data_IF_502790768539
#
_entry.id   IF_502790768539
#
_cell.length_a   1.000
_cell.length_b   1.000
_cell.length_c   1.000
_cell.angle_alpha   90.00
_cell.angle_beta   90.00
_cell.angle_gamma   90.00
#
_symmetry.space_group_name_H-M   'P 1'
#
loop_
_entity.id
_entity.type
_entity.pdbx_description
1 polymer ?
#
# COMPACT_ATOMS: atom_id res chain seq x y z
N UNK A 1 -14.33 60.33 -63.81
CA UNK A 1 -15.71 60.26 -64.49
C UNK A 1 -15.05 59.07 -66.07
N UNK A 2 -16.06 58.08 -65.91
CA UNK A 2 -15.71 56.43 -66.25
C UNK A 2 -15.73 56.99 -68.03
N UNK A 3 -14.90 56.00 -69.02
CA UNK A 3 -15.67 54.56 -68.91
C UNK A 3 -14.86 53.62 -69.24
N UNK A 4 -15.46 51.86 -68.59
CA UNK A 4 -16.11 51.04 -69.30
C UNK A 4 -15.39 50.38 -70.34
N UNK A 5 -15.24 48.99 -70.98
CA UNK A 5 -15.39 47.96 -71.40
C UNK A 5 -15.52 46.91 -71.42
N UNK A 6 -16.09 45.77 -71.52
CA UNK A 6 -16.09 44.14 -71.37
C UNK A 6 -15.88 43.76 -72.43
N UNK A 7 -15.30 42.30 -73.00
CA UNK A 7 -15.08 41.46 -73.71
C UNK A 7 -13.92 40.36 -72.97
N UNK A 8 -14.84 39.26 -73.08
CA UNK A 8 -13.95 37.53 -73.12
C UNK A 8 -14.37 37.10 -74.19
N UNK A 9 -13.53 36.14 -74.90
CA UNK A 9 -12.80 34.25 -73.47
C UNK A 9 -12.13 33.97 -74.65
N UNK A 10 -11.53 32.96 -73.95
CA UNK A 10 -11.78 31.09 -74.80
C UNK A 10 -10.21 30.96 -74.93
N UNK A 11 -9.55 29.57 -74.58
CA UNK A 11 -9.01 28.53 -75.19
C UNK A 11 -8.44 28.10 -73.76
N UNK A 12 -8.97 26.62 -73.82
CA UNK A 12 -8.84 25.26 -74.12
C UNK A 12 -7.57 25.05 -73.45
N UNK A 13 -7.41 23.47 -73.55
CA UNK A 13 -8.24 23.03 -72.88
C UNK A 13 -6.85 21.19 -72.06
N UNK A 14 -7.30 19.90 -71.90
CA UNK A 14 -7.55 19.52 -70.69
C UNK A 14 -6.26 18.60 -70.14
N UNK A 15 -6.55 17.76 -69.01
CA UNK A 15 -5.90 16.37 -68.82
C UNK A 15 -6.28 15.87 -67.29
N UNK A 16 -6.64 14.53 -67.35
CA UNK A 16 -6.43 14.26 -66.13
C UNK A 16 -7.10 14.18 -64.57
N UNK A 17 -8.02 14.08 -64.29
CA UNK A 17 -8.22 13.11 -63.31
C UNK A 17 -7.68 11.83 -62.27
N UNK A 18 -6.98 12.04 -61.69
CA UNK A 18 -6.86 10.34 -61.01
C UNK A 18 -6.88 10.97 -59.31
N UNK A 19 -7.35 10.17 -58.36
CA UNK A 19 -7.81 10.10 -57.16
C UNK A 19 -7.02 10.75 -56.24
N UNK A 20 -6.75 11.00 -55.09
CA UNK A 20 -6.31 10.62 -54.04
C UNK A 20 -7.03 11.18 -53.14
N UNK A 21 -6.69 10.35 -51.77
CA UNK A 21 -7.93 10.39 -50.35
C UNK A 21 -7.07 11.14 -49.45
N UNK A 22 -7.72 12.14 -49.04
CA UNK A 22 -6.94 13.28 -47.90
C UNK A 22 -8.23 13.21 -46.76
N UNK A 23 -7.97 12.30 -45.93
CA UNK A 23 -9.35 12.61 -44.72
C UNK A 23 -9.82 13.73 -44.18
N UNK A 24 -10.81 14.25 -44.08
CA UNK A 24 -11.68 14.93 -43.14
C UNK A 24 -11.01 14.97 -41.57
N UNK A 25 -10.55 15.90 -41.23
CA UNK A 25 -10.29 15.84 -39.95
C UNK A 25 -11.63 16.28 -39.42
N UNK A 26 -12.25 15.25 -38.40
CA UNK A 26 -13.30 15.90 -37.40
C UNK A 26 -12.95 16.28 -36.41
N UNK A 27 -13.11 17.12 -35.64
CA UNK A 27 -13.33 17.98 -34.75
C UNK A 27 -12.61 17.42 -33.42
N UNK A 28 -11.60 17.69 -32.66
CA UNK A 28 -10.90 17.11 -31.48
C UNK A 28 -11.61 17.13 -30.52
N UNK A 29 -12.41 15.79 -29.82
CA UNK A 29 -13.41 15.82 -28.45
C UNK A 29 -12.26 16.07 -27.35
N UNK A 30 -12.83 17.40 -26.95
CA UNK A 30 -12.26 17.65 -25.68
C UNK A 30 -12.66 16.80 -24.82
N UNK A 31 -11.55 15.52 -24.39
CA UNK A 31 -11.98 14.74 -23.13
C UNK A 31 -11.85 15.64 -21.72
N UNK A 32 -12.47 15.77 -21.30
CA UNK A 32 -12.25 16.45 -20.25
C UNK A 32 -13.03 15.44 -18.91
N UNK A 33 -12.16 15.06 -18.38
CA UNK A 33 -12.20 14.51 -16.82
C UNK A 33 -11.11 13.42 -15.91
N UNK A 34 -10.22 13.99 -15.30
CA UNK A 34 -9.39 13.76 -14.44
C UNK A 34 -8.69 11.77 -14.39
N UNK A 35 -7.39 12.14 -15.37
CA UNK A 35 -6.90 11.17 -15.75
C UNK A 35 -6.14 11.40 -13.60
N UNK A 36 -6.25 11.11 -12.17
CA UNK A 36 -5.76 11.04 -11.21
C UNK A 36 -4.97 9.59 -11.65
N UNK A 37 -3.70 9.97 -11.95
CA UNK A 37 -2.81 8.60 -11.48
C UNK A 37 -2.58 8.05 -10.49
N UNK A 38 -3.49 6.59 -10.16
CA UNK A 38 -3.46 6.13 -8.97
C UNK A 38 -1.66 5.89 -8.64
N UNK A 39 -1.57 6.38 -7.65
CA UNK A 39 -0.28 6.04 -6.76
C UNK A 39 -0.67 4.40 -6.41
N UNK A 40 -0.25 3.51 -7.45
CA UNK A 40 0.44 2.40 -7.11
C UNK A 40 1.59 2.37 -6.44
N UNK A 41 2.36 2.56 -5.36
CA UNK A 41 3.37 2.26 -4.62
C UNK A 41 3.64 0.78 -5.64
N UNK A 42 4.82 1.09 -6.81
CA UNK A 42 5.82 0.31 -7.50
C UNK A 42 6.50 -1.11 -6.17
N UNK A 43 5.60 -1.70 -5.79
CA UNK A 43 6.70 -2.87 -5.28
C UNK A 43 7.59 -3.33 -6.33
N UNK A 44 8.82 -2.51 -6.33
CA UNK A 44 9.92 -3.23 -6.87
C UNK A 44 10.45 -4.26 -6.29
N UNK A 45 9.95 -4.63 -5.53
CA UNK A 45 9.48 -6.86 -5.46
C UNK A 45 8.62 -7.46 -6.01
N UNK A 46 7.71 -6.63 -7.27
CA UNK A 46 6.89 -7.85 -7.87
C UNK A 46 7.85 -9.37 -8.18
N UNK A 47 8.63 -10.03 -7.73
CA UNK A 47 9.17 -11.43 -7.54
C UNK A 47 8.57 -11.94 -5.82
N UNK A 48 7.40 -12.62 -6.31
CA UNK A 48 6.93 -13.46 -5.38
C UNK A 48 8.27 -14.06 -5.10
N UNK A 49 9.03 -13.69 -3.61
CA UNK A 49 9.91 -15.00 -3.44
C UNK A 49 9.57 -16.59 -2.93
N UNK A 50 8.40 -16.34 -2.85
CA UNK A 50 7.96 -17.60 -2.99
C UNK A 50 7.51 -18.63 -3.91
N UNK A 51 7.98 -18.13 -5.14
CA UNK A 51 7.91 -18.66 -6.01
C UNK A 51 9.48 -18.56 -7.90
N UNK A 52 10.28 -19.31 -7.83
CA UNK A 52 10.95 -19.57 -8.75
C UNK A 52 10.27 -18.61 -9.80
N UNK A 53 11.64 -18.53 -10.97
CA UNK A 53 11.62 -17.44 -12.05
C UNK A 53 10.66 -18.22 -13.02
N UNK A 54 10.35 -19.40 -13.03
CA UNK A 54 9.98 -20.55 -13.51
C UNK A 54 8.01 -20.43 -13.48
N UNK A 55 7.94 -20.17 -12.33
CA UNK A 55 6.32 -20.29 -11.82
C UNK A 55 5.60 -19.22 -12.16
N UNK A 56 6.85 -18.07 -12.12
CA UNK A 56 6.21 -16.57 -12.43
C UNK A 56 5.48 -16.60 -13.44
N UNK A 57 5.68 -17.14 -14.92
CA UNK A 57 5.11 -17.34 -16.34
C UNK A 57 3.73 -17.83 -16.03
N UNK A 58 3.89 -18.79 -14.85
CA UNK A 58 2.17 -19.43 -14.89
C UNK A 58 1.18 -18.99 -13.73
N UNK A 59 1.91 -17.85 -12.47
CA UNK A 59 0.94 -17.50 -11.90
C UNK A 59 0.87 -15.96 -11.60
N UNK A 60 0.44 -15.50 -12.79
CA UNK A 60 -0.20 -13.89 -13.88
C UNK A 60 -1.77 -14.68 -13.51
N UNK A 61 -1.92 -15.54 -13.23
CA UNK A 61 -3.59 -16.49 -13.14
C UNK A 61 -4.68 -15.49 -11.98
N UNK A 62 -5.49 -15.22 -12.02
CA UNK A 62 -6.51 -14.48 -11.47
C UNK A 62 -6.43 -15.33 -10.34
N UNK A 63 -6.34 -15.06 -9.26
CA UNK A 63 -6.60 -16.02 -8.01
C UNK A 63 -8.25 -15.84 -7.83
N UNK A 64 -8.89 -16.88 -7.88
CA UNK A 64 -10.13 -17.22 -7.48
C UNK A 64 -10.44 -17.05 -5.96
N UNK A 65 -9.43 -16.83 -4.77
CA UNK A 65 -9.71 -16.69 -3.53
C UNK A 65 -8.69 -16.43 -3.18
N UNK A 66 -8.88 -15.83 -2.13
CA UNK A 66 -7.67 -15.62 -0.99
C UNK A 66 -7.96 -16.17 0.37
N UNK A 67 -7.26 -16.19 1.45
CA UNK A 67 -7.46 -17.03 2.50
C UNK A 67 -6.76 -16.09 3.27
N UNK A 68 -7.26 -14.80 4.01
CA UNK A 68 -6.81 -14.59 5.61
C UNK A 68 -6.64 -15.49 6.72
N UNK A 69 -5.47 -15.40 7.50
CA UNK A 69 -5.20 -16.19 8.61
C UNK A 69 -4.55 -15.49 9.45
N UNK A 70 -5.39 -15.76 10.39
CA UNK A 70 -4.52 -14.76 11.91
C UNK A 70 -3.58 -15.89 12.22
N UNK A 71 -2.46 -15.00 12.38
CA UNK A 71 -1.37 -15.21 12.97
C UNK A 71 -1.15 -15.82 14.72
N UNK A 72 -2.14 -16.08 15.15
CA UNK A 72 -2.16 -15.80 16.58
C UNK A 72 -4.28 -16.59 16.47
N UNK A 73 -3.55 -17.26 17.60
CA UNK A 73 -5.27 -18.21 18.03
C UNK A 73 -5.46 -17.32 19.33
N UNK A 74 -6.89 -17.33 19.30
CA UNK A 74 -7.34 -17.19 20.92
C UNK A 74 -8.56 -17.53 21.02
N UNK A 75 -8.43 -18.20 22.23
CA UNK A 75 -9.53 -18.72 23.18
C UNK A 75 -11.32 -18.61 22.65
N UNK A 76 -11.27 -17.02 22.34
CA UNK A 76 -12.43 -16.88 21.90
C UNK A 76 -12.95 -16.63 20.38
N UNK A 77 -11.56 -17.13 19.95
CA UNK A 77 -12.09 -16.63 18.18
C UNK A 77 -11.72 -18.53 17.78
N UNK A 78 -13.25 -18.86 17.32
CA UNK A 78 -13.49 -20.42 17.64
C UNK A 78 -12.92 -20.43 15.51
N UNK A 79 -12.77 -19.45 14.71
CA UNK A 79 -12.61 -19.00 13.32
C UNK A 79 -10.84 -18.37 13.37
N UNK A 80 -10.16 -18.85 12.92
CA UNK A 80 -8.89 -18.25 12.63
C UNK A 80 -8.55 -17.73 11.21
N UNK A 81 -9.32 -18.50 10.26
CA UNK A 81 -8.73 -18.93 8.52
C UNK A 81 -10.30 -18.59 8.04
N UNK A 82 -10.15 -17.34 7.32
CA UNK A 82 -11.20 -16.90 6.40
C UNK A 82 -10.88 -16.29 5.11
N UNK A 83 -12.06 -17.49 4.25
CA UNK A 83 -12.16 -17.41 2.46
C UNK A 83 -13.01 -16.06 2.14
N UNK A 84 -12.04 -15.48 1.39
CA UNK A 84 -12.88 -14.43 0.49
C UNK A 84 -12.50 -14.88 -0.96
N UNK A 85 -13.81 -15.02 -1.34
CA UNK A 85 -13.99 -15.88 -3.24
C UNK A 85 -13.80 -14.68 -4.08
N UNK A 86 -13.32 -14.76 -5.32
CA UNK A 86 -13.49 -13.81 -6.26
C UNK A 86 -15.00 -13.61 -6.44
N UNK A 87 -15.18 -12.14 -6.74
CA UNK A 87 -16.77 -11.77 -6.96
C UNK A 87 -17.12 -11.26 -5.97
N UNK A 88 -16.33 -11.01 -4.65
CA UNK A 88 -17.15 -10.29 -3.16
C UNK A 88 -16.41 -8.68 -3.91
N UNK A 89 -17.47 -8.24 -4.50
CA UNK A 89 -17.39 -6.65 -4.56
C UNK A 89 -16.53 -5.79 -3.25
N UNK A 90 -17.09 -6.07 -1.97
CA UNK A 90 -16.66 -5.68 -0.81
C UNK A 90 -17.11 -6.47 0.41
N UNK A 91 -15.68 -7.47 0.20
CA UNK A 91 -15.56 -8.15 1.82
C UNK A 91 -15.20 -7.59 3.05
N UNK A 92 -15.79 -7.26 3.65
CA UNK A 92 -15.86 -6.48 4.71
C UNK A 92 -15.21 -7.26 6.12
N UNK A 93 -14.05 -6.34 6.63
CA UNK A 93 -13.54 -7.55 8.18
C UNK A 93 -14.07 -6.27 9.03
N UNK A 94 -14.53 -6.75 9.96
CA UNK A 94 -14.97 -6.18 11.43
C UNK A 94 -15.99 -7.56 12.23
N UNK A 95 -16.16 -6.50 13.71
CA UNK A 95 -16.57 -7.30 14.71
C UNK A 95 -18.13 -8.39 14.59
N UNK A 96 -18.63 -7.80 14.24
CA UNK A 96 -19.86 -8.01 13.88
C UNK A 96 -19.98 -9.40 12.61
N UNK A 97 -20.79 -10.00 12.62
CA UNK A 97 -21.19 -11.24 11.60
C UNK A 97 -21.79 -10.50 10.21
N UNK A 98 -22.23 -9.45 10.60
CA UNK A 98 -22.70 -8.81 8.72
C UNK A 98 -21.22 -8.72 8.01
N UNK A 99 -19.94 -8.50 8.72
CA UNK A 99 -18.85 -8.51 7.77
C UNK A 99 -18.72 -10.18 7.21
N UNK A 100 -17.71 -9.98 6.09
CA UNK A 100 -17.86 -11.02 5.51
C UNK A 100 -16.50 -12.02 6.11
N UNK A 101 -15.51 -11.47 7.11
CA UNK A 101 -14.72 -11.97 7.64
C UNK A 101 -15.33 -11.39 9.24
N UNK A 102 -15.70 -12.02 10.04
CA UNK A 102 -15.99 -11.71 12.04
C UNK A 102 -15.27 -11.78 12.78
N UNK A 103 -14.17 -10.79 13.81
CA UNK A 103 -13.66 -10.72 14.23
C UNK A 103 -14.07 -10.28 15.98
N UNK A 104 -14.74 -11.40 16.69
CA UNK A 104 -15.11 -10.62 17.72
C UNK A 104 -14.13 -10.19 18.80
N UNK A 105 -13.44 -11.08 19.04
CA UNK A 105 -12.62 -10.58 19.78
C UNK A 105 -11.51 -9.47 20.19
N UNK A 106 -11.20 -8.81 18.73
CA UNK A 106 -11.02 -7.74 19.05
C UNK A 106 -11.71 -6.49 19.29
N UNK A 107 -11.45 -6.18 20.39
CA UNK A 107 -12.54 -5.36 21.07
C UNK A 107 -12.34 -3.61 20.23
N UNK A 108 -11.24 -3.73 19.88
CA UNK A 108 -10.37 -1.94 19.21
C UNK A 108 -10.82 -2.46 17.38
N UNK A 109 -11.37 -3.46 17.04
CA UNK A 109 -12.23 -3.54 15.73
C UNK A 109 -13.17 -2.62 15.49
N UNK A 110 -13.54 -1.95 14.32
CA UNK A 110 -14.54 -1.58 13.67
C UNK A 110 -15.69 -2.77 14.03
N UNK A 111 -16.56 -2.82 14.69
CA UNK A 111 -17.95 -3.62 14.63
C UNK A 111 -18.30 -3.63 12.85
N UNK A 112 -18.56 -2.59 11.64
CA UNK A 112 -18.54 -3.18 10.79
C UNK A 112 -17.90 -2.60 9.61
N UNK A 113 -17.21 -2.87 8.80
CA UNK A 113 -16.02 -2.50 7.38
C UNK A 113 -14.71 -1.65 7.94
N UNK A 114 -14.33 -2.82 9.31
CA UNK A 114 -13.39 -1.79 9.60
C UNK A 114 -11.85 -2.29 8.58
N UNK A 115 -11.94 -3.14 7.50
CA UNK A 115 -11.63 -3.02 6.58
C UNK A 115 -12.01 -3.75 5.44
N UNK A 116 -11.76 -3.76 4.27
CA UNK A 116 -12.92 -3.76 2.83
C UNK A 116 -11.65 -4.44 2.20
N UNK A 117 -11.76 -5.58 1.69
CA UNK A 117 -11.62 -6.32 0.72
C UNK A 117 -12.16 -6.80 -0.46
N UNK A 118 -11.74 -5.47 -1.76
CA UNK A 118 -12.29 -5.95 -3.31
C UNK A 118 -11.76 -6.87 -3.81
N UNK A 119 -12.43 -7.66 -4.82
CA UNK A 119 -11.50 -7.65 -6.23
C UNK A 119 -12.02 -6.96 -7.31
N UNK A 120 -11.26 -6.50 -8.34
CA UNK A 120 -10.69 -5.73 -9.24
C UNK A 120 -10.65 -6.77 -10.39
N UNK A 121 -11.15 -6.48 -11.81
CA UNK A 121 -11.34 -7.07 -12.84
C UNK A 121 -9.76 -7.26 -13.19
N UNK A 122 -8.97 -6.74 -13.19
CA UNK A 122 -7.62 -7.14 -13.50
C UNK A 122 -7.05 -8.49 -12.75
N UNK A 123 -8.15 -9.52 -11.80
CA UNK A 123 -7.92 -10.46 -11.11
C UNK A 123 -7.30 -10.26 -9.54
N UNK A 124 -6.99 -9.02 -9.29
CA UNK A 124 -6.57 -9.08 -7.89
C UNK A 124 -7.18 -8.54 -7.07
N UNK A 125 -6.76 -9.02 -5.25
CA UNK A 125 -7.41 -8.97 -4.04
C UNK A 125 -6.72 -7.23 -3.92
N UNK A 126 -7.64 -6.36 -3.24
CA UNK A 126 -7.31 -4.72 -2.97
C UNK A 126 -7.50 -4.92 -1.51
N UNK A 127 -7.18 -4.17 -0.39
CA UNK A 127 -7.62 -3.55 0.75
C UNK A 127 -7.74 -2.19 0.48
N UNK A 128 -8.42 -2.16 1.76
CA UNK A 128 -8.55 -0.37 1.74
C UNK A 128 -9.27 -0.56 3.35
N UNK A 129 -8.55 0.70 3.92
CA UNK A 129 -9.06 0.93 5.31
C UNK A 129 -10.25 1.62 5.37
N UNK A 130 -10.85 0.96 6.41
CA UNK A 130 -12.64 1.10 6.82
C UNK A 130 -12.38 2.67 7.09
N UNK A 131 -13.91 2.67 7.34
CA UNK A 131 -13.90 4.40 7.48
C UNK A 131 -14.50 4.62 8.86
N UNK A 132 -13.78 4.33 10.26
CA UNK A 132 -14.75 5.10 11.15
C UNK A 132 -13.93 4.89 12.11
N UNK A 133 -12.81 4.66 12.41
CA UNK A 133 -11.74 5.83 13.33
C UNK A 133 -11.51 5.12 14.20
N UNK A 134 -10.18 5.54 15.18
CA UNK A 134 -9.34 4.85 16.00
C UNK A 134 -8.34 3.63 15.77
N UNK A 135 -8.35 2.89 14.96
CA UNK A 135 -7.74 1.97 14.65
C UNK A 135 -7.95 1.89 13.40
N UNK A 136 -6.16 1.45 12.70
CA UNK A 136 -6.61 1.80 11.34
C UNK A 136 -5.90 0.35 10.80
N UNK A 137 -5.92 0.23 9.06
CA UNK A 137 -5.64 -1.30 8.81
C UNK A 137 -4.11 -0.61 8.56
N UNK A 138 -3.03 -1.58 8.35
CA UNK A 138 -1.38 -1.53 8.25
C UNK A 138 -1.00 -2.91 7.51
N UNK A 139 -0.11 -2.77 6.79
CA UNK A 139 0.43 -3.48 5.91
C UNK A 139 1.96 -3.82 6.54
N UNK A 140 2.20 -5.21 6.10
CA UNK A 140 3.40 -5.40 7.16
C UNK A 140 4.93 -4.85 5.90
N UNK A 141 5.99 -4.16 5.80
CA UNK A 141 6.83 -3.98 4.99
C UNK A 141 7.72 -5.33 5.21
N UNK A 142 7.89 -6.17 4.17
CA UNK A 142 9.18 -6.74 3.68
C UNK A 142 10.59 -5.81 4.65
N UNK A 143 11.15 -7.14 5.28
CA UNK A 143 12.48 -6.45 5.62
C UNK A 143 13.15 -6.83 4.30
N UNK A 144 14.42 -6.01 4.87
CA UNK A 144 15.38 -5.42 4.12
C UNK A 144 16.12 -6.60 3.47
N UNK A 145 16.26 -7.04 2.39
CA UNK A 145 17.06 -8.31 1.93
C UNK A 145 18.60 -8.06 1.88
N UNK A 146 19.65 -8.44 2.44
CA UNK A 146 20.66 -7.77 2.34
C UNK A 146 21.71 -8.67 0.69
N UNK A 147 20.96 -9.46 0.05
CA UNK A 147 21.43 -9.64 -1.22
C UNK A 147 20.82 -9.01 -2.09
N UNK A 148 19.46 -8.24 -2.14
CA UNK A 148 18.84 -7.45 -2.70
C UNK A 148 19.08 -5.97 -2.30
N UNK A 149 20.26 -5.06 -2.61
CA UNK A 149 20.12 -3.37 -2.56
C UNK A 149 18.07 -2.51 -2.65
N UNK A 150 17.67 -3.25 -3.85
CA UNK A 150 16.72 -2.74 -4.74
C UNK A 150 15.51 -2.73 -2.93
N UNK A 151 15.72 -3.57 -2.18
CA UNK A 151 14.90 -3.54 -1.32
C UNK A 151 14.60 -2.01 -0.66
N UNK A 152 15.54 -1.25 -0.67
CA UNK A 152 15.80 -0.16 0.29
C UNK A 152 15.39 1.04 -0.78
N UNK A 153 14.50 1.06 -1.47
CA UNK A 153 13.64 2.15 -1.85
C UNK A 153 12.00 1.62 -2.05
N UNK A 154 11.96 0.77 -1.61
CA UNK A 154 10.48 0.12 -1.65
C UNK A 154 9.73 1.29 -1.19
N UNK A 155 9.45 1.36 0.00
CA UNK A 155 8.61 2.49 1.06
C UNK A 155 8.56 3.53 1.04
N UNK A 156 8.21 4.15 -0.18
CA UNK A 156 8.53 5.82 0.04
C UNK A 156 7.57 6.37 0.92
N UNK A 157 8.54 7.64 1.82
CA UNK A 157 7.95 8.15 2.58
C UNK A 157 7.08 9.64 2.02
N UNK A 158 6.35 9.55 1.82
CA UNK A 158 5.48 11.03 1.33
C UNK A 158 4.77 11.42 2.91
N UNK A 159 4.50 13.02 2.52
CA UNK A 159 3.58 13.75 3.75
C UNK A 159 2.42 12.91 3.70
N UNK A 160 1.88 12.71 4.69
CA UNK A 160 0.65 12.85 5.53
C UNK A 160 0.66 10.90 5.81
N UNK A 161 2.11 10.15 5.06
CA UNK A 161 1.98 8.85 5.74
C UNK A 161 2.34 8.36 6.90
N UNK A 162 1.79 7.57 7.38
CA UNK A 162 2.19 6.90 8.67
C UNK A 162 2.53 5.92 8.99
N UNK A 163 3.06 5.44 9.93
CA UNK A 163 3.44 4.10 9.96
C UNK A 163 4.44 3.34 11.37
N UNK A 164 4.03 2.31 11.64
CA UNK A 164 4.43 1.77 13.25
C UNK A 164 5.06 0.92 13.41
N UNK A 165 5.97 1.46 13.88
CA UNK A 165 6.84 0.37 14.40
C UNK A 165 7.25 0.42 16.05
N UNK A 166 7.09 -1.47 16.08
CA UNK A 166 6.75 -1.73 17.91
C UNK A 166 5.81 -1.46 17.81
N UNK A 167 5.45 -0.68 19.12
CA UNK A 167 4.46 0.13 19.52
C UNK A 167 4.01 1.42 18.95
N UNK A 168 5.34 2.18 18.54
CA UNK A 168 5.05 3.43 18.34
C UNK A 168 4.69 4.05 16.66
N UNK A 169 3.39 4.54 17.27
CA UNK A 169 3.23 5.52 15.57
C UNK A 169 4.13 6.53 15.08
N UNK A 170 4.19 6.98 13.80
CA UNK A 170 4.79 8.29 13.24
C UNK A 170 3.94 8.60 12.29
N UNK A 171 4.27 9.57 11.89
CA UNK A 171 3.48 10.29 11.10
C UNK A 171 4.54 11.61 10.32
N UNK A 172 4.57 11.62 8.78
CA UNK A 172 5.41 11.97 7.82
C UNK A 172 4.63 13.45 7.61
N UNK A 173 5.03 14.82 8.47
CA UNK A 173 4.46 15.56 8.90
C UNK A 173 4.53 17.02 7.49
N UNK A 174 5.99 16.81 7.06
CA UNK A 174 6.57 17.55 6.26
C UNK A 174 7.66 16.84 5.60
N UNK A 175 8.02 17.06 4.39
CA UNK A 175 9.24 16.56 3.41
C UNK A 175 9.85 17.86 2.51
N UNK A 176 10.66 18.22 3.14
CA UNK A 176 11.36 19.68 2.29
C UNK A 176 13.25 18.36 1.33
N UNK A 177 13.58 18.94 0.15
CA UNK A 177 14.78 18.24 -0.73
C UNK A 177 15.51 18.02 0.23
N UNK A 178 16.00 18.22 1.08
CA UNK A 178 17.08 17.92 1.82
C UNK A 178 16.54 17.14 3.77
N UNK A 179 15.42 17.30 4.03
CA UNK A 179 15.00 16.82 5.45
C UNK A 179 13.64 16.55 4.99
N UNK A 180 13.36 15.45 6.23
CA UNK A 180 12.17 15.25 6.73
C UNK A 180 11.85 15.06 7.96
N UNK A 181 10.74 15.51 8.30
CA UNK A 181 10.11 16.02 9.36
C UNK A 181 8.88 14.84 9.71
N UNK A 182 9.56 14.30 10.98
CA UNK A 182 8.45 12.87 10.97
C UNK A 182 8.23 13.28 13.03
N UNK A 183 6.69 13.64 13.07
CA UNK A 183 6.13 13.54 14.77
C UNK A 183 5.82 11.56 15.04
N UNK A 184 5.98 11.68 16.17
CA UNK A 184 5.49 10.33 17.10
C UNK A 184 4.23 10.71 17.30
N UNK A 185 3.29 10.37 16.92
CA UNK A 185 1.78 10.36 17.90
C UNK A 185 1.60 9.74 18.85
N UNK A 186 2.24 8.27 18.82
CA UNK A 186 1.65 7.49 20.03
C UNK A 186 3.46 6.57 20.24
N UNK A 187 3.15 5.62 21.31
CA UNK A 187 4.28 5.69 22.12
C UNK A 187 5.13 6.33 23.01
N UNK A 188 6.26 6.00 23.92
CA UNK A 188 7.06 6.47 24.42
C UNK A 188 7.27 7.80 24.59
N UNK A 189 7.63 7.74 22.72
CA UNK A 189 7.98 9.30 22.63
C UNK A 189 6.65 10.28 21.90
N UNK A 190 5.50 10.14 22.47
CA UNK A 190 4.42 10.73 21.39
C UNK A 190 4.93 12.29 21.65
N UNK A 191 4.24 13.12 20.88
CA UNK A 191 4.55 14.10 20.96
C UNK A 191 5.99 14.77 20.64
N UNK A 192 6.66 14.05 20.21
CA UNK A 192 8.09 14.17 19.78
C UNK A 192 8.31 14.53 18.34
N UNK A 193 9.17 15.58 18.06
CA UNK A 193 9.69 15.49 16.59
C UNK A 193 10.65 15.77 15.96
N UNK A 194 11.12 14.97 14.87
CA UNK A 194 12.26 14.57 14.45
C UNK A 194 12.47 15.01 13.03
N UNK A 195 13.71 15.75 12.99
CA UNK A 195 14.10 15.95 11.45
C UNK A 195 15.08 15.02 10.97
N UNK A 196 15.33 14.43 9.99
CA UNK A 196 15.88 13.74 9.70
C UNK A 196 16.54 13.95 8.23
N UNK A 197 18.29 14.24 7.89
CA UNK A 197 18.99 14.77 6.91
C UNK A 197 18.66 13.73 6.00
N UNK A 198 19.65 13.90 4.90
CA UNK A 198 20.08 13.47 3.57
C UNK A 198 20.94 11.83 4.56
N UNK A 199 21.56 11.87 5.62
CA UNK A 199 21.88 10.79 5.65
C UNK A 199 20.92 9.36 6.24
N UNK A 200 19.69 9.99 6.76
CA UNK A 200 18.77 9.24 6.72
C UNK A 200 18.44 9.22 8.72
N UNK A 201 18.17 8.13 8.86
CA UNK A 201 17.47 7.62 10.36
C UNK A 201 17.34 6.42 10.99
N UNK A 202 18.39 5.71 11.77
CA UNK A 202 17.30 4.85 12.53
C UNK A 202 16.67 4.19 13.64
N UNK A 203 16.00 3.77 13.94
CA UNK A 203 14.79 3.48 14.41
C UNK A 203 14.90 2.36 15.43
N UNK A 204 15.15 2.50 17.20
CA UNK A 204 15.31 0.96 17.38
C UNK A 204 15.29 1.49 18.89
N UNK A 205 15.62 0.18 19.77
CA UNK A 205 15.82 0.32 21.06
C UNK A 205 17.29 0.53 21.52
N UNK A 206 18.06 -0.01 21.21
CA UNK A 206 19.42 0.49 21.64
C UNK A 206 20.01 2.01 21.00
N UNK A 207 20.70 2.52 21.98
CA UNK A 207 21.15 3.98 21.94
C UNK A 207 21.89 4.68 20.69
N UNK A 208 22.00 3.77 20.10
CA UNK A 208 22.98 4.22 18.91
C UNK A 208 21.98 4.40 17.78
N UNK A 209 20.96 4.12 18.22
CA UNK A 209 20.11 5.06 16.91
C UNK A 209 19.63 5.99 16.67
N UNK A 210 19.12 6.58 15.85
CA UNK A 210 18.97 8.54 15.47
C UNK A 210 18.08 8.63 16.24
N UNK A 211 16.95 7.89 16.22
CA UNK A 211 15.25 7.53 16.81
C UNK A 211 15.31 6.38 17.89
N UNK A 212 16.17 6.77 19.25
CA UNK A 212 16.29 5.57 20.64
C UNK A 212 14.71 5.69 21.20
N UNK A 213 14.51 5.10 21.15
CA UNK A 213 13.12 4.35 22.17
C UNK A 213 13.53 2.71 23.05
N UNK A 214 13.78 3.12 24.10
CA UNK A 214 14.26 2.33 25.24
C UNK A 214 12.40 1.27 25.56
N UNK A 215 11.91 1.43 24.62
CA UNK A 215 10.70 0.32 24.15
C UNK A 215 11.10 -0.95 23.99
N UNK A 216 10.36 -2.04 25.24
CA UNK A 216 10.74 -3.49 24.73
C UNK A 216 10.64 -4.31 23.43
N UNK A 217 9.76 -3.24 23.07
CA UNK A 217 8.66 -3.88 21.66
C UNK A 217 9.72 -3.68 20.22
N UNK A 218 10.73 -2.32 20.96
CA UNK A 218 11.54 -2.94 18.88
C UNK A 218 12.72 -2.96 19.35
N UNK A 219 13.21 -3.96 18.27
CA UNK A 219 14.49 -4.29 18.01
C UNK A 219 15.47 -3.11 18.06
N UNK A 220 16.65 -3.93 18.79
CA UNK A 220 18.10 -2.88 19.19
C UNK A 220 18.16 -2.39 17.83
N UNK A 221 17.85 -2.72 16.46
CA UNK A 221 17.78 -2.18 15.21
C UNK A 221 16.64 -2.75 14.74
N UNK A 222 15.50 -1.67 14.36
CA UNK A 222 14.23 -2.07 14.26
C UNK A 222 13.51 -1.55 12.60
N UNK A 223 14.56 -0.75 12.71
CA UNK A 223 13.84 0.02 11.17
C UNK A 223 14.94 1.40 10.91
N UNK A 224 14.87 1.26 9.49
CA UNK A 224 15.25 2.72 9.17
C UNK A 224 15.40 3.35 7.91
N UNK A 225 15.35 4.82 8.26
CA UNK A 225 15.01 5.78 6.68
C UNK A 225 16.07 6.03 5.82
N UNK A 226 16.00 5.69 4.58
CA UNK A 226 17.17 5.74 3.96
C UNK A 226 16.94 7.06 2.97
N UNK A 227 17.78 8.03 2.66
CA UNK A 227 17.51 8.94 1.63
C UNK A 227 18.49 8.71 0.01
N UNK A 228 16.94 8.33 -0.63
CA UNK A 228 18.18 8.50 -2.18
C UNK A 228 17.33 8.89 -3.34
N UNK A 229 17.89 9.45 -4.53
CA UNK A 229 17.66 10.32 -5.24
C UNK A 229 16.43 11.93 -4.80
N UNK A 230 16.48 12.58 -3.67
CA UNK A 230 15.38 13.18 -3.62
C UNK A 230 13.94 12.62 -2.73
N UNK A 231 14.27 11.53 -2.31
CA UNK A 231 13.38 10.28 -1.48
C UNK A 231 13.75 9.69 0.02
N UNK A 232 12.53 9.83 0.80
CA UNK A 232 12.87 9.13 1.82
C UNK A 232 12.17 7.92 1.49
N UNK A 233 13.00 6.40 2.25
CA UNK A 233 12.30 5.94 2.48
C UNK A 233 12.32 5.02 3.99
N UNK A 234 11.53 3.81 3.95
CA UNK A 234 11.28 3.44 5.52
C UNK A 234 11.52 1.86 5.21
N UNK A 235 12.46 1.47 5.97
CA UNK A 235 12.43 0.12 5.39
C UNK A 235 13.49 -0.76 6.46
N UNK A 236 12.25 -1.57 6.97
CA UNK A 236 12.73 -2.71 8.03
C UNK A 236 13.67 -3.52 8.11
N UNK A 237 14.99 -3.67 9.26
CA UNK A 237 16.10 -4.03 9.28
C UNK A 237 15.89 -5.92 9.59
N UNK A 238 14.63 -6.46 9.31
CA UNK A 238 14.59 -7.53 10.07
C UNK A 238 14.03 -7.78 11.55
N UNK A 239 13.48 -6.55 12.12
CA UNK A 239 12.44 -6.56 13.49
C UNK A 239 12.00 -7.38 13.78
N UNK A 240 11.40 -8.23 14.66
CA UNK A 240 11.26 -9.20 15.45
C UNK A 240 9.62 -8.73 15.50
N UNK A 241 8.95 -7.70 15.85
CA UNK A 241 7.47 -7.63 15.50
C UNK A 241 6.98 -7.15 14.33
N UNK A 242 8.03 -6.70 13.42
CA UNK A 242 7.74 -6.06 11.89
C UNK A 242 7.75 -4.35 12.27
N UNK A 243 8.05 -3.79 11.03
CA UNK A 243 7.35 -2.47 10.74
C UNK A 243 5.87 -2.64 9.73
N UNK A 244 5.19 -1.35 9.93
CA UNK A 244 3.68 -1.63 9.46
C UNK A 244 3.85 -0.16 8.58
N UNK A 245 3.06 -0.06 7.56
CA UNK A 245 3.08 1.20 6.72
C UNK A 245 1.05 0.76 7.23
N UNK A 246 0.56 2.25 7.42
CA UNK A 246 -0.58 2.53 7.41
C UNK A 246 -1.87 2.85 6.16
N UNK A 247 -2.78 1.88 6.08
CA UNK A 247 -3.00 2.57 4.70
C UNK A 247 -4.01 3.69 4.66
N UNK A 248 -3.25 4.98 4.86
CA UNK A 248 -3.71 6.20 4.64
C UNK A 248 -2.64 7.21 4.05
N UNK A 249 -3.87 8.56 3.61
CA UNK A 249 -2.88 9.50 2.87
C UNK A 249 -2.86 9.10 1.79
N UNK A 250 -1.33 8.92 1.30
CA UNK A 250 -0.76 8.78 0.14
C UNK A 250 -0.76 7.24 -0.18
N UNK A 251 -0.78 6.28 1.05
CA UNK A 251 -1.24 5.02 0.89
C UNK A 251 -2.61 4.28 0.60
N UNK A 252 -3.67 5.64 0.88
CA UNK A 252 -5.07 5.17 1.29
C UNK A 252 -5.78 4.88 -0.08
N UNK A 253 -5.45 4.67 -1.37
CA UNK A 253 -5.82 3.85 -2.35
C UNK A 253 -5.78 2.45 -2.39
N UNK A 254 -6.84 1.73 -2.53
CA UNK A 254 -6.87 0.56 -2.42
C UNK A 254 -5.14 -0.58 -2.67
N UNK A 255 -4.53 -1.29 -1.26
CA UNK A 255 -3.79 -1.39 -1.38
C UNK A 255 -3.40 -2.89 -2.63
N UNK A 256 -2.99 -3.25 -3.14
CA UNK A 256 -3.19 -4.99 -4.25
C UNK A 256 -2.22 -5.98 -3.06
N UNK A 257 -3.42 -6.98 -2.70
CA UNK A 257 -2.47 -7.99 -1.45
C UNK A 257 -2.18 -9.01 -2.52
N UNK A 258 -0.72 -9.20 -1.87
CA UNK A 258 -0.14 -10.28 -2.75
C UNK A 258 -0.02 -11.49 -1.22
N UNK A 259 0.46 -13.20 -2.04
CA UNK A 259 0.08 -14.24 -0.93
C UNK A 259 1.06 -13.94 -0.32
N UNK A 260 1.50 -13.99 1.31
CA UNK A 260 2.73 -14.03 1.90
C UNK A 260 2.62 -12.64 2.61
N UNK A 261 1.58 -11.55 2.24
CA UNK A 261 1.56 -10.54 3.12
C UNK A 261 0.57 -10.59 4.14
N UNK A 262 1.54 -9.96 5.37
CA UNK A 262 1.35 -9.41 6.72
C UNK A 262 0.02 -8.04 6.63
N UNK A 263 -0.96 -8.39 7.26
CA UNK A 263 -2.15 -7.50 7.85
C UNK A 263 -2.22 -7.06 8.95
N UNK A 264 -1.84 -6.10 9.50
CA UNK A 264 -2.08 -5.34 10.84
C UNK A 264 -3.60 -4.60 10.91
N UNK A 265 -4.87 -5.13 11.63
CA UNK A 265 -6.41 -4.97 11.51
C UNK A 265 -6.51 -4.58 12.95
N UNK A 266 -6.48 -3.60 13.58
CA UNK A 266 -6.52 -2.78 14.52
C UNK A 266 -5.46 -3.53 15.86
N UNK A 267 -5.65 -4.54 16.55
CA UNK A 267 -4.84 -5.62 17.44
C UNK A 267 -4.92 -7.29 16.65
N UNK A 268 -5.07 -7.18 15.42
CA UNK A 268 -5.18 -8.22 15.15
C UNK A 268 -4.60 -9.03 13.77
N UNK A 269 -3.27 -9.48 13.36
CA UNK A 269 -3.06 -9.97 12.40
C UNK A 269 -3.05 -11.04 11.67
N UNK A 270 -3.12 -10.33 10.24
CA UNK A 270 -3.41 -11.61 9.59
C UNK A 270 -2.28 -12.21 8.28
N UNK A 271 -2.66 -13.28 7.83
CA UNK A 271 -1.17 -13.47 6.65
C UNK A 271 -2.16 -13.26 5.60
N UNK A 272 -2.26 -12.82 4.25
CA UNK A 272 -2.55 -13.51 2.97
C UNK A 272 -2.20 -15.40 2.67
N UNK A 273 -3.11 -15.50 2.26
CA UNK A 273 -2.80 -17.09 1.91
C UNK A 273 -3.60 -17.44 0.62
N UNK A 274 -2.76 -18.65 -0.07
CA UNK A 274 -3.30 -19.36 -1.58
C UNK A 274 -4.38 -20.39 -1.19
N UNK A 275 -3.90 -21.11 -0.20
CA UNK A 275 -4.68 -22.00 0.42
C UNK A 275 -4.84 -22.21 2.24
N UNK A 276 -5.91 -23.05 2.62
CA UNK A 276 -5.95 -22.97 4.27
C UNK A 276 -5.08 -24.37 4.70
N UNK A 277 -3.89 -25.14 3.73
CA UNK A 277 -3.24 -26.19 4.55
C UNK A 277 -1.85 -25.11 5.11
N UNK A 278 -1.26 -25.48 6.85
CA UNK A 278 -0.72 -25.31 6.79
C UNK A 278 -0.70 -23.55 7.69
N UNK A 279 -0.09 -23.55 9.05
CA UNK A 279 0.23 -22.34 9.89
C UNK A 279 1.57 -22.03 9.25
N UNK A 280 1.71 -20.97 9.03
CA UNK A 280 3.08 -20.09 8.10
C UNK A 280 3.58 -19.36 9.73
N UNK A 281 4.17 -19.78 10.44
CA UNK A 281 5.21 -19.98 11.23
C UNK A 281 6.38 -18.46 10.61
N UNK A 282 5.90 -17.11 10.54
CA UNK A 282 6.91 -16.33 10.40
C UNK A 282 6.32 -14.53 11.20
N UNK A 283 5.37 -14.38 11.97
CA UNK A 283 4.92 -13.82 13.10
C UNK A 283 5.36 -13.90 14.46
N UNK A 284 6.74 -13.44 14.33
CA UNK A 284 7.09 -13.94 16.03
C UNK A 284 6.00 -14.15 17.22
N UNK A 285 5.75 -14.95 18.13
CA UNK A 285 5.03 -15.01 18.90
C UNK A 285 4.43 -13.79 19.41
N UNK A 286 3.30 -13.62 20.09
CA UNK A 286 3.00 -12.58 20.80
C UNK A 286 1.94 -13.56 21.45
N UNK A 287 2.02 -13.15 22.69
CA UNK A 287 2.00 -14.30 23.59
C UNK A 287 0.51 -14.44 24.33
N UNK A 288 -0.32 -12.98 24.36
CA UNK A 288 -1.32 -12.29 24.68
C UNK A 288 -2.26 -10.90 23.30
N UNK A 289 -3.11 -11.40 23.06
CA UNK A 289 -3.74 -9.89 22.59
C UNK A 289 -4.34 -9.02 23.42
N UNK A 290 -4.18 -9.06 24.62
CA UNK A 290 -4.45 -8.02 25.49
C UNK A 290 -3.39 -6.93 26.04
N UNK A 291 -2.66 -7.34 25.80
CA UNK A 291 -0.98 -6.74 26.34
C UNK A 291 -0.97 -5.46 25.64
N UNK A 292 -1.94 -4.05 25.91
CA UNK A 292 -1.81 -2.71 26.02
C UNK A 292 -1.62 -2.19 24.71
N UNK A 293 -3.36 -1.70 24.13
CA UNK A 293 -3.94 -1.39 24.02
C UNK A 293 -4.07 0.25 25.43
N UNK A 294 -3.31 1.09 25.79
CA UNK A 294 -3.22 2.18 26.13
C UNK A 294 -2.88 3.39 25.26
N UNK A 295 -3.75 3.51 24.09
CA UNK A 295 -3.84 4.75 24.01
C UNK A 295 -4.36 5.78 24.84
N UNK A 296 -3.54 6.47 25.60
CA UNK A 296 -4.04 7.35 26.39
C UNK A 296 -4.94 8.93 25.98
#
# INVERSE_FOLDING_TARGET
MMPAMVTAPTTKDPTNKRRSSTLKLQPRVQISSMSKAFFLPQRHSGISRVLSDKQIKDDAQCLEKIVLKMTMQTEEDLVTSFVIPQGSNEAGIGKRPINTVCIPADKYMCDVNHAIVEHYDNGGFYITNGNDGKNDTYVRLFPLDSKDPSTRTQWPLSVGCQFRAGKSDFIVTEIAPTALCLHIVSGKLAGSVYTIDTDGATIGRSADNTIHMGDGELSRRHASIWYNNGNYYLVDVGSTNGTFMKLCGAYGAPFRLEIGDHLLLSQTCLTVSRFDYGINDDMGYRKHMEDAHTLI
#
